data_IF_971475741839
#
_entry.id   IF_971475741839
#
_cell.length_a   1.000
_cell.length_b   1.000
_cell.length_c   1.000
_cell.angle_alpha   90.00
_cell.angle_beta   90.00
_cell.angle_gamma   90.00
#
_symmetry.space_group_name_H-M   'P 1'
#
loop_
_entity.id
_entity.type
_entity.pdbx_description
1 polymer ?
#
# COMPACT_ATOMS: atom_id res chain seq x y z
N UNK A 1 -18.46 -16.53 14.20
CA UNK A 1 -17.71 -16.81 13.28
C UNK A 1 -16.64 -16.40 13.35
N UNK A 2 -15.82 -17.29 13.54
CA UNK A 2 -14.04 -16.99 14.07
C UNK A 2 -13.57 -17.43 12.58
N UNK A 3 -12.46 -16.45 12.45
CA UNK A 3 -11.65 -16.68 11.08
C UNK A 3 -10.16 -16.85 11.15
N UNK A 4 -9.81 -17.41 12.79
CA UNK A 4 -8.78 -17.77 12.83
C UNK A 4 -8.10 -19.17 12.90
N UNK A 5 -8.79 -19.84 11.98
CA UNK A 5 -8.51 -20.90 11.61
C UNK A 5 -7.81 -21.48 10.51
N UNK A 6 -7.32 -20.40 9.67
CA UNK A 6 -6.51 -20.91 8.40
C UNK A 6 -5.27 -21.20 8.36
N UNK A 7 -4.26 -20.38 9.63
CA UNK A 7 -3.18 -20.84 9.35
C UNK A 7 -2.33 -22.07 10.02
N UNK A 8 -2.22 -22.97 9.82
CA UNK A 8 -1.63 -24.60 9.84
C UNK A 8 -0.48 -24.62 10.46
N UNK A 9 0.45 -23.86 10.31
CA UNK A 9 1.46 -23.46 10.90
C UNK A 9 1.67 -23.49 12.60
N UNK A 10 2.01 -24.51 12.69
CA UNK A 10 2.59 -24.65 14.28
C UNK A 10 3.69 -23.60 14.68
N UNK A 11 3.16 -23.19 15.83
CA UNK A 11 4.12 -21.86 16.34
C UNK A 11 5.34 -22.28 16.95
N UNK A 12 5.80 -23.39 16.53
CA UNK A 12 7.39 -23.53 17.39
C UNK A 12 8.10 -23.57 16.30
N UNK A 13 8.28 -23.37 14.92
CA UNK A 13 8.69 -23.67 13.48
C UNK A 13 9.06 -22.32 13.29
N UNK A 14 9.19 -21.84 13.59
CA UNK A 14 10.43 -20.05 13.60
C UNK A 14 10.67 -20.21 14.18
N UNK A 15 12.13 -20.90 14.35
CA UNK A 15 12.88 -20.79 14.75
C UNK A 15 14.41 -19.44 14.67
N UNK A 16 13.50 -18.71 13.49
CA UNK A 16 14.38 -17.68 13.09
C UNK A 16 14.79 -16.40 13.75
N UNK A 17 15.83 -15.69 13.83
CA UNK A 17 15.93 -14.41 14.03
C UNK A 17 14.65 -13.53 13.28
N UNK A 18 14.01 -12.81 14.01
CA UNK A 18 13.26 -11.94 13.55
C UNK A 18 14.00 -10.74 12.69
N UNK A 19 13.70 -11.41 11.25
CA UNK A 19 14.29 -10.12 10.35
C UNK A 19 13.19 -8.82 10.64
N UNK A 20 13.95 -7.62 10.63
CA UNK A 20 13.37 -6.71 10.68
C UNK A 20 12.65 -6.20 9.22
N UNK A 21 11.29 -6.36 9.60
CA UNK A 21 10.48 -6.28 7.87
C UNK A 21 10.33 -4.63 7.79
N UNK A 22 11.10 -4.07 8.21
CA UNK A 22 11.19 -2.49 7.89
C UNK A 22 11.21 -1.87 6.54
N UNK A 23 12.36 -2.64 5.77
CA UNK A 23 12.44 -2.36 4.84
C UNK A 23 12.02 -2.44 3.53
N UNK A 24 11.11 -3.85 4.05
CA UNK A 24 10.41 -4.20 3.13
C UNK A 24 8.72 -3.74 3.15
N UNK A 25 8.45 -3.03 3.98
CA UNK A 25 7.26 -2.13 4.71
C UNK A 25 7.78 -0.88 3.66
N UNK A 26 8.69 0.18 3.70
CA UNK A 26 9.24 0.89 3.15
C UNK A 26 8.77 1.16 1.82
N UNK A 27 9.45 -0.33 1.23
CA UNK A 27 9.94 -0.29 -0.12
C UNK A 27 8.20 -0.13 -0.99
N UNK A 28 7.30 -1.09 0.25
CA UNK A 28 5.76 -0.72 -0.79
C UNK A 28 5.18 0.44 -0.38
N UNK A 29 5.44 1.17 0.58
CA UNK A 29 4.80 2.66 0.74
C UNK A 29 5.22 3.39 -0.12
N UNK A 30 6.73 3.33 -0.83
CA UNK A 30 7.52 3.57 -1.63
C UNK A 30 6.81 3.84 -2.78
N UNK A 31 6.59 2.38 -3.77
CA UNK A 31 5.86 2.05 -4.89
C UNK A 31 4.29 2.34 -4.86
N UNK A 32 3.85 2.28 -3.76
CA UNK A 32 2.06 3.14 -3.82
C UNK A 32 2.47 4.91 -4.04
N UNK A 33 3.50 5.03 -3.76
CA UNK A 33 3.68 7.03 -3.62
C UNK A 33 4.16 7.23 -5.44
N UNK A 34 5.17 6.41 -5.50
CA UNK A 34 5.13 6.49 -7.00
C UNK A 34 4.17 6.29 -8.07
N UNK A 35 3.36 5.34 -8.10
CA UNK A 35 2.02 4.74 -8.62
C UNK A 35 1.14 6.12 -8.53
N UNK A 36 0.82 6.80 -7.36
CA UNK A 36 0.16 7.86 -7.13
C UNK A 36 0.69 9.26 -8.20
N UNK A 37 2.18 9.35 -7.81
CA UNK A 37 2.77 10.32 -8.86
C UNK A 37 2.81 10.12 -10.41
N UNK A 38 2.62 8.80 -10.37
CA UNK A 38 2.62 8.33 -12.30
C UNK A 38 0.81 8.76 -12.64
N UNK A 39 -0.07 8.64 -12.55
CA UNK A 39 -1.25 8.66 -12.04
C UNK A 39 -1.48 10.24 -12.93
N UNK A 40 -0.67 11.12 -11.36
CA UNK A 40 -0.64 12.65 -11.57
C UNK A 40 -0.17 13.20 -12.82
N UNK A 41 1.09 12.77 -13.42
CA UNK A 41 1.35 13.12 -14.45
C UNK A 41 1.15 12.09 -15.73
N UNK A 42 0.49 11.44 -16.08
CA UNK A 42 -0.77 10.57 -17.07
C UNK A 42 -1.99 11.17 -16.87
N UNK A 43 -2.45 11.57 -16.02
CA UNK A 43 -4.08 12.43 -16.37
C UNK A 43 -4.11 13.99 -15.71
N UNK A 44 -2.80 14.47 -15.60
CA UNK A 44 -2.99 15.98 -14.90
C UNK A 44 -3.87 16.10 -13.73
N UNK A 45 -4.43 15.47 -13.25
CA UNK A 45 -5.35 15.59 -11.79
C UNK A 45 -5.31 14.52 -10.92
N UNK A 46 -5.17 14.77 -9.66
CA UNK A 46 -5.17 14.37 -8.49
C UNK A 46 -6.12 12.80 -8.42
N UNK A 47 -5.46 12.00 -7.95
CA UNK A 47 -6.01 10.47 -8.40
C UNK A 47 -7.40 10.83 -6.74
N UNK A 48 -8.64 10.68 -7.27
CA UNK A 48 -9.67 9.73 -6.16
C UNK A 48 -9.82 8.46 -6.19
N UNK A 49 -10.55 7.78 -4.97
CA UNK A 49 -10.77 6.79 -4.71
C UNK A 49 -11.21 6.02 -6.03
N UNK A 50 -12.21 6.56 -6.82
CA UNK A 50 -13.07 6.41 -8.38
C UNK A 50 -12.21 6.04 -9.39
N UNK A 51 -11.56 7.74 -9.03
CA UNK A 51 -10.64 7.38 -10.57
C UNK A 51 -9.81 6.76 -10.78
N UNK A 52 -9.11 5.96 -9.51
CA UNK A 52 -8.23 5.39 -9.55
C UNK A 52 -8.45 3.88 -9.31
N UNK A 53 -10.01 4.08 -9.22
CA UNK A 53 -10.24 1.95 -9.24
C UNK A 53 -10.90 2.07 -10.81
N UNK A 54 -11.39 3.29 -11.29
CA UNK A 54 -11.79 2.87 -13.14
C UNK A 54 -10.63 3.05 -13.36
N UNK A 55 -9.18 3.34 -13.46
CA UNK A 55 -7.85 3.57 -14.10
C UNK A 55 -7.37 2.02 -14.00
N UNK A 56 -7.69 1.17 -13.00
CA UNK A 56 -7.83 -0.24 -12.77
C UNK A 56 -5.76 0.05 -12.44
N UNK A 57 -5.69 0.98 -11.24
CA UNK A 57 -4.32 1.14 -11.42
C UNK A 57 -3.82 0.20 -10.25
N UNK A 58 -2.74 0.05 -10.26
CA UNK A 58 -1.37 -1.02 -9.55
C UNK A 58 -0.64 -0.35 -8.72
N UNK A 59 -1.17 -0.41 -6.82
CA UNK A 59 -1.19 -0.73 -6.05
C UNK A 59 -3.47 -0.83 -5.97
N UNK A 60 -3.86 -1.73 -5.39
CA UNK A 60 -5.51 -1.01 -5.95
C UNK A 60 -5.86 -0.30 -4.60
N UNK A 61 -6.68 0.53 -4.84
CA UNK A 61 -7.45 1.41 -3.94
C UNK A 61 -7.09 0.80 -2.70
N UNK A 62 -7.74 -0.51 -2.30
CA UNK A 62 -7.95 -0.81 -0.87
C UNK A 62 -6.72 -1.42 -0.18
N UNK A 63 -5.56 -1.46 -1.16
CA UNK A 63 -4.21 -1.92 -0.76
C UNK A 63 -3.97 -0.47 -0.42
N UNK A 64 -4.23 0.93 -1.12
CA UNK A 64 -3.35 1.58 -0.76
C UNK A 64 -4.16 2.29 0.79
N UNK A 65 -5.48 2.08 0.92
CA UNK A 65 -6.24 2.05 2.41
C UNK A 65 -5.16 1.52 3.29
N UNK A 66 -5.26 0.18 2.99
CA UNK A 66 -4.40 -0.42 4.36
C UNK A 66 -3.36 -0.04 4.42
N UNK A 67 -2.48 0.54 3.27
CA UNK A 67 -0.42 0.86 3.73
C UNK A 67 -0.78 2.23 4.40
N UNK A 68 -2.08 3.17 3.96
CA UNK A 68 -1.48 4.84 4.43
C UNK A 68 -2.87 4.83 5.34
N UNK A 69 -3.52 4.35 5.81
CA UNK A 69 -4.85 4.30 6.58
C UNK A 69 -6.76 4.87 5.60
N UNK A 70 -6.00 5.63 4.92
CA UNK A 70 -6.45 6.46 4.05
C UNK A 70 -6.56 6.79 2.61
N UNK A 71 -7.10 6.83 1.48
CA UNK A 71 -6.27 7.18 -0.04
C UNK A 71 -5.96 8.77 -0.18
N UNK A 72 -7.43 9.19 0.88
CA UNK A 72 -6.48 11.34 0.80
C UNK A 72 -5.36 10.85 1.10
N UNK A 73 -4.92 10.46 2.48
CA UNK A 73 -4.00 10.39 3.26
C UNK A 73 -2.58 10.12 2.32
N UNK A 74 -3.03 9.13 1.40
CA UNK A 74 -1.78 8.54 0.46
C UNK A 74 -1.42 9.39 -0.69
N UNK A 75 -2.82 9.85 -1.18
CA UNK A 75 -2.61 10.72 -2.20
C UNK A 75 -1.40 12.47 -1.29
N UNK A 76 -2.08 12.87 -0.42
CA UNK A 76 -1.43 14.00 0.39
C UNK A 76 0.39 14.08 0.27
N UNK A 77 0.18 12.38 0.78
CA UNK A 77 2.02 11.89 1.09
C UNK A 77 2.58 12.30 0.27
N UNK A 78 2.07 11.47 -0.87
CA UNK A 78 2.74 11.35 -2.36
C UNK A 78 3.11 12.72 -2.67
N UNK A 79 2.54 13.76 -2.52
CA UNK A 79 2.25 15.52 -2.92
C UNK A 79 2.63 16.26 -2.58
N UNK A 80 3.33 16.20 -1.35
CA UNK A 80 3.73 17.01 -0.17
C UNK A 80 5.49 16.60 -0.28
N UNK A 81 5.46 15.47 -0.55
CA UNK A 81 7.27 14.44 -0.71
C UNK A 81 7.90 15.30 -2.20
N UNK A 82 8.26 16.10 -2.65
CA UNK A 82 9.55 16.21 -3.24
C UNK A 82 10.62 15.56 -3.37
N UNK A 83 10.99 14.49 -3.50
CA UNK A 83 12.30 14.06 -3.04
C UNK A 83 13.32 14.54 -4.04
#
# INVERSE_FOLDING_TARGET
MDLSSHNANPSSVFDGDAVPLSDMADTRIEESVAALRAFVAEHGSLPTAESWTEATMRPSEKTIRRRFGSFKVAVATAMIDPK
#
